data_IF_208827786463
#
_entry.id   IF_208827786463
#
_cell.length_a   1.000
_cell.length_b   1.000
_cell.length_c   1.000
_cell.angle_alpha   90.00
_cell.angle_beta   90.00
_cell.angle_gamma   90.00
#
_symmetry.space_group_name_H-M   'P 1'
#
loop_
_entity.id
_entity.type
_entity.pdbx_description
1 polymer ?
#
# COMPACT_ATOMS: atom_id res chain seq x y z
N UNK A 1 -9.50 -3.41 -9.88
CA UNK A 1 -9.78 -2.21 -9.02
C UNK A 1 -8.96 -1.13 -9.05
N UNK A 2 -9.84 -0.18 -8.68
CA UNK A 2 -8.90 0.90 -8.75
C UNK A 2 -8.31 1.68 -7.41
N UNK A 3 -7.27 2.74 -8.00
CA UNK A 3 -6.64 3.09 -6.50
C UNK A 3 -7.40 3.38 -5.18
N UNK A 4 -8.66 4.09 -5.95
CA UNK A 4 -9.44 5.24 -5.25
C UNK A 4 -10.60 4.46 -4.58
N UNK A 5 -10.63 2.83 -5.34
CA UNK A 5 -11.49 1.95 -4.12
C UNK A 5 -10.80 1.21 -3.08
N UNK A 6 -9.18 1.12 -3.31
CA UNK A 6 -8.86 0.56 -2.30
C UNK A 6 -8.77 1.37 -1.26
N UNK A 7 -8.18 3.11 -1.64
CA UNK A 7 -8.12 3.51 -0.58
C UNK A 7 -9.42 3.84 0.49
N UNK A 8 -10.81 3.87 0.05
CA UNK A 8 -12.28 3.81 0.33
C UNK A 8 -12.44 2.91 1.47
N UNK A 9 -11.77 1.38 1.19
CA UNK A 9 -11.69 0.26 2.08
C UNK A 9 -10.78 0.51 3.30
N UNK A 10 -9.15 0.89 3.02
CA UNK A 10 -8.25 1.58 3.47
C UNK A 10 -8.87 2.79 4.69
N UNK A 11 -9.09 3.83 4.45
CA UNK A 11 -9.89 4.46 5.57
C UNK A 11 -10.40 4.35 6.07
N UNK A 12 -11.57 2.70 6.17
CA UNK A 12 -12.42 2.48 7.03
C UNK A 12 -11.74 1.74 8.08
N UNK A 13 -9.89 1.22 7.95
CA UNK A 13 -9.78 0.73 8.55
C UNK A 13 -8.56 1.23 9.40
N UNK A 14 -8.62 2.58 9.18
CA UNK A 14 -7.73 3.78 9.55
C UNK A 14 -6.21 3.32 9.61
N UNK A 15 -5.68 2.56 8.88
CA UNK A 15 -4.49 2.09 8.71
C UNK A 15 -3.48 2.99 7.67
N UNK A 16 -2.29 3.62 8.22
CA UNK A 16 -1.23 3.82 7.20
C UNK A 16 -0.76 3.24 6.10
N UNK A 17 -1.26 2.17 5.70
CA UNK A 17 -1.43 1.80 4.26
C UNK A 17 -2.46 2.36 3.21
N UNK A 18 -3.10 3.40 4.20
CA UNK A 18 -3.58 4.44 3.15
C UNK A 18 -2.58 5.84 2.62
N UNK A 19 -1.89 5.93 3.30
CA UNK A 19 -0.51 6.83 3.18
C UNK A 19 0.57 5.86 2.33
N UNK A 20 0.46 5.08 1.86
CA UNK A 20 1.30 4.19 1.22
C UNK A 20 0.72 4.15 -0.56
N UNK A 21 -0.94 3.71 -0.53
CA UNK A 21 -1.32 4.22 -1.85
C UNK A 21 -1.46 5.43 -2.22
N UNK A 22 -1.84 6.25 -1.42
CA UNK A 22 -1.68 8.14 -1.96
C UNK A 22 -0.07 8.01 -2.35
N UNK A 23 0.95 8.05 -1.67
CA UNK A 23 2.37 7.98 -2.34
C UNK A 23 2.55 7.37 -3.38
N UNK A 24 2.33 6.31 -3.56
CA UNK A 24 1.79 5.56 -4.49
C UNK A 24 1.39 5.59 -5.86
N UNK A 25 0.29 6.37 -5.59
CA UNK A 25 -0.36 6.81 -6.76
C UNK A 25 -0.08 8.49 -6.87
N UNK A 26 0.56 9.22 -6.13
CA UNK A 26 1.32 10.57 -6.62
C UNK A 26 2.79 10.37 -7.08
N UNK A 27 3.61 9.05 -6.43
CA UNK A 27 4.48 8.94 -7.16
C UNK A 27 4.28 9.09 -8.49
N UNK A 28 5.40 9.73 -9.63
CA UNK A 28 5.69 9.80 -10.79
C UNK A 28 6.62 8.50 -10.96
N UNK A 29 7.24 8.15 -9.89
CA UNK A 29 8.32 7.38 -9.91
C UNK A 29 7.53 5.83 -9.71
N UNK A 30 8.45 4.59 -10.71
CA UNK A 30 7.99 3.44 -10.67
C UNK A 30 8.24 3.03 -9.25
N UNK A 31 8.53 3.45 -8.15
CA UNK A 31 8.92 2.95 -7.02
C UNK A 31 8.38 3.55 -5.37
N UNK A 32 8.07 2.99 -4.65
CA UNK A 32 7.50 3.37 -3.34
C UNK A 32 8.60 2.72 -2.64
N UNK A 33 8.56 4.06 -1.10
CA UNK A 33 9.99 3.84 -0.35
C UNK A 33 9.14 3.34 0.91
N UNK A 34 9.10 2.22 1.72
CA UNK A 34 8.53 2.41 3.05
C UNK A 34 9.29 1.31 3.92
N UNK A 35 9.01 1.88 5.25
CA UNK A 35 9.83 1.38 6.17
C UNK A 35 9.64 -0.20 6.06
N UNK A 36 10.29 -1.11 6.58
CA UNK A 36 10.11 -2.44 6.36
C UNK A 36 9.17 -2.88 7.78
N UNK A 37 9.58 -2.18 8.93
CA UNK A 37 8.66 -2.38 10.36
C UNK A 37 6.82 -1.56 9.81
N UNK A 38 6.43 -0.93 8.93
CA UNK A 38 5.31 -0.45 8.79
C UNK A 38 4.78 -1.95 8.07
N UNK A 39 5.90 -2.23 7.25
CA UNK A 39 5.24 -3.71 6.36
C UNK A 39 4.93 -4.65 7.00
N UNK A 40 5.61 -5.14 8.18
CA UNK A 40 5.75 -5.92 9.36
C UNK A 40 4.13 -5.67 9.83
N UNK A 41 4.51 -4.49 10.59
CA UNK A 41 2.77 -3.67 10.59
C UNK A 41 1.37 -4.48 10.66
N UNK A 42 1.64 -3.88 9.27
CA UNK A 42 0.25 -4.15 8.28
C UNK A 42 -0.04 -5.75 7.74
N UNK A 43 1.48 -6.66 7.91
CA UNK A 43 1.06 -8.04 7.70
C UNK A 43 0.82 -8.91 9.16
N UNK A 44 0.97 -8.08 9.99
CA UNK A 44 0.74 -8.98 11.82
C UNK A 44 -0.85 -7.91 11.92
N UNK A 45 -1.03 -6.76 11.68
CA UNK A 45 -2.53 -6.58 11.74
C UNK A 45 -3.44 -6.94 10.58
N UNK A 46 -3.51 -7.25 9.62
CA UNK A 46 -4.25 -7.15 8.55
C UNK A 46 -3.38 -7.82 7.13
N UNK A 47 -3.56 -8.97 7.34
CA UNK A 47 -2.56 -9.95 6.01
C UNK A 47 -3.74 -10.15 4.80
N UNK A 48 -4.71 -9.55 4.86
CA UNK A 48 -5.68 -9.70 3.83
C UNK A 48 -5.65 -8.61 3.09
N UNK A 49 -5.77 -7.76 3.81
CA UNK A 49 -5.66 -6.04 3.03
C UNK A 49 -4.41 -5.40 2.62
N UNK A 50 -3.29 -6.10 3.68
CA UNK A 50 -2.13 -6.04 2.73
C UNK A 50 -1.62 -7.07 1.71
N UNK A 51 -2.43 -8.25 1.09
CA UNK A 51 -2.01 -9.04 0.20
C UNK A 51 -3.08 -8.09 -1.30
N UNK A 52 -4.19 -7.35 -0.71
CA UNK A 52 -4.73 -6.53 -1.37
C UNK A 52 -3.77 -5.05 -2.28
N UNK A 53 -3.27 -4.70 -0.84
CA UNK A 53 -2.65 -3.69 -1.90
C UNK A 53 -1.32 -3.71 -2.35
N UNK A 54 -0.60 -4.92 -2.12
CA UNK A 54 0.78 -5.64 -2.78
C UNK A 54 0.18 -6.21 -4.07
N UNK A 55 -0.69 -6.79 -4.66
CA UNK A 55 -1.45 -7.09 -5.84
C UNK A 55 -1.44 -6.02 -6.58
N UNK A 56 -2.40 -4.77 -5.80
CA UNK A 56 -2.31 -3.25 -6.73
C UNK A 56 -1.38 -2.82 -6.96
N UNK A 57 0.14 -2.72 -5.98
CA UNK A 57 0.71 -2.01 -6.78
C UNK A 57 1.81 -2.80 -7.59
N UNK A 58 2.34 -4.24 -7.53
CA UNK A 58 2.46 -5.12 -8.50
C UNK A 58 1.86 -5.04 -9.73
N UNK A 59 0.38 -4.48 -9.91
CA UNK A 59 -0.60 -4.16 -11.03
C UNK A 59 -0.56 -2.92 -11.42
N UNK A 60 0.03 -1.85 -10.87
CA UNK A 60 0.35 -0.76 -11.05
C UNK A 60 1.71 -0.46 -11.71
N UNK A 61 2.57 -1.75 -11.25
CA UNK A 61 4.09 -1.56 -11.77
C UNK A 61 4.74 -1.24 -11.03
N UNK A 62 4.53 -0.38 -10.00
CA UNK A 62 5.27 -0.12 -8.46
C UNK A 62 5.70 -0.94 -7.80
N UNK A 63 7.38 -1.02 -7.84
CA UNK A 63 8.07 -1.66 -6.78
C UNK A 63 8.03 -1.02 -5.62
N UNK A 64 7.80 -1.84 -4.52
CA UNK A 64 8.16 -1.84 -3.13
C UNK A 64 9.45 -1.62 -2.54
N UNK A 65 9.65 -0.49 -2.00
CA UNK A 65 11.37 -0.55 -1.63
C UNK A 65 11.38 -0.06 -0.31
N UNK A 66 11.35 -1.06 0.78
CA UNK A 66 11.72 -1.74 1.86
C UNK A 66 13.01 -0.84 2.36
N UNK A 67 13.18 0.12 3.23
CA UNK A 67 14.28 0.37 3.78
C UNK A 67 14.02 0.12 5.54
#
# INVERSE_FOLDING_TARGET
>A
MTASDLLDELRQSRTDMVRLVEAASCAERAYVVVPAQAVKGWIEQDPETWAKVSDWLAASGKALVQV
#
